data_IF_945430788579
#
_entry.id   IF_945430788579
#
_cell.length_a   1.000
_cell.length_b   1.000
_cell.length_c   1.000
_cell.angle_alpha   90.00
_cell.angle_beta   90.00
_cell.angle_gamma   90.00
#
_symmetry.space_group_name_H-M   'P 1'
#
loop_
_entity.id
_entity.type
_entity.pdbx_description
1 polymer ?
#
# COMPACT_ATOMS: atom_id res chain seq x y z
N UNK A 1 5.11 25.06 -6.81
CA UNK A 1 4.41 25.66 -5.57
C UNK A 1 2.83 24.99 -5.69
N UNK A 2 2.37 24.02 -4.28
CA UNK A 2 1.22 23.81 -4.61
C UNK A 2 0.15 24.49 -5.20
N UNK A 3 -0.67 23.43 -6.17
CA UNK A 3 -1.77 24.36 -6.64
C UNK A 3 -2.76 24.85 -5.61
N UNK A 4 -2.95 26.26 -5.57
CA UNK A 4 -4.16 26.81 -4.49
C UNK A 4 -5.66 25.90 -4.59
N UNK A 5 -6.12 25.19 -5.75
CA UNK A 5 -7.22 24.09 -5.95
C UNK A 5 -6.70 23.11 -4.79
N UNK A 6 -5.83 22.34 -4.96
CA UNK A 6 -4.98 21.25 -3.89
C UNK A 6 -4.94 21.57 -2.52
N UNK A 7 -4.53 22.94 -2.06
CA UNK A 7 -4.30 23.28 -0.84
C UNK A 7 -6.20 23.11 -0.42
N UNK A 8 -6.96 24.34 -1.30
CA UNK A 8 -8.42 24.20 -1.04
C UNK A 8 -8.89 22.67 -0.15
N UNK A 9 -8.95 21.87 -1.75
CA UNK A 9 -9.36 20.41 -1.18
C UNK A 9 -8.48 19.34 0.04
N UNK A 10 -7.40 19.89 0.33
CA UNK A 10 -6.93 19.32 2.10
C UNK A 10 -7.16 20.00 2.78
N UNK A 11 -7.74 21.47 3.15
CA UNK A 11 -8.04 22.08 3.95
C UNK A 11 -9.44 21.14 3.95
N UNK A 12 -10.47 20.99 3.56
CA UNK A 12 -11.76 20.93 3.33
C UNK A 12 -11.63 19.18 3.94
N UNK A 13 -10.89 18.12 3.60
CA UNK A 13 -10.73 17.28 3.94
C UNK A 13 -10.27 17.09 5.49
N UNK A 14 -9.55 17.63 5.90
CA UNK A 14 -9.03 17.92 7.35
C UNK A 14 -9.92 17.90 8.28
N UNK A 15 -10.80 20.01 8.03
CA UNK A 15 -12.13 19.98 8.30
C UNK A 15 -13.03 18.96 8.88
N UNK A 16 -13.32 17.98 7.75
CA UNK A 16 -13.94 16.91 7.85
C UNK A 16 -13.76 15.68 8.83
N UNK A 17 -12.79 15.62 9.21
CA UNK A 17 -12.19 14.83 9.77
C UNK A 17 -11.85 15.40 11.19
N UNK A 18 -11.70 16.51 11.55
CA UNK A 18 -12.05 17.16 12.67
C UNK A 18 -13.27 17.47 12.99
N UNK A 19 -14.30 17.38 12.41
CA UNK A 19 -16.05 17.66 12.53
C UNK A 19 -16.09 15.93 12.89
N UNK A 20 -15.64 15.06 12.10
CA UNK A 20 -16.20 13.44 12.53
C UNK A 20 -15.36 13.38 13.97
N UNK A 21 -14.22 13.91 14.20
CA UNK A 21 -13.52 13.85 15.64
C UNK A 21 -14.42 13.85 16.69
N UNK A 22 -15.01 15.49 16.69
CA UNK A 22 -15.80 16.39 17.72
C UNK A 22 -17.32 15.48 17.82
N UNK A 23 -17.75 14.07 16.97
CA UNK A 23 -19.12 13.51 17.34
C UNK A 23 -19.18 12.68 18.43
N UNK A 24 -17.46 12.68 19.14
CA UNK A 24 -17.99 11.74 20.50
C UNK A 24 -18.47 10.35 20.04
N UNK A 25 -19.15 9.93 20.91
CA UNK A 25 -19.87 8.97 20.35
C UNK A 25 -20.35 8.71 18.78
N UNK A 26 -20.89 9.36 18.26
CA UNK A 26 -21.08 9.17 16.90
C UNK A 26 -20.34 9.40 15.87
N UNK A 27 -18.72 9.55 16.03
CA UNK A 27 -17.76 9.58 15.66
C UNK A 27 -17.84 8.11 14.62
N UNK A 28 -18.04 8.70 13.29
CA UNK A 28 -17.58 7.17 11.78
C UNK A 28 -16.48 6.94 11.90
N UNK A 29 -16.45 5.64 11.95
CA UNK A 29 -14.97 4.67 11.87
C UNK A 29 -14.09 5.12 10.53
N UNK A 30 -12.76 5.48 10.69
CA UNK A 30 -12.50 5.74 9.40
C UNK A 30 -11.39 4.87 8.95
N UNK A 31 -12.19 4.10 7.69
CA UNK A 31 -10.85 3.16 6.90
C UNK A 31 -9.86 3.72 6.18
N UNK A 32 -8.86 3.67 5.87
CA UNK A 32 -7.67 4.07 4.72
C UNK A 32 -7.32 3.22 4.12
N UNK A 33 -7.06 3.39 2.72
CA UNK A 33 -7.00 2.54 1.83
C UNK A 33 -5.28 2.30 0.77
N UNK A 34 -4.85 2.04 0.90
CA UNK A 34 -3.51 2.50 0.23
C UNK A 34 -2.81 1.17 -0.90
N UNK A 35 -2.05 1.45 -1.64
CA UNK A 35 -1.59 0.45 -2.26
C UNK A 35 0.03 0.46 -2.30
N UNK A 36 0.63 -0.52 -2.15
CA UNK A 36 2.55 -0.48 -1.82
C UNK A 36 2.69 -1.81 -2.29
N UNK A 37 4.24 -2.05 -3.23
CA UNK A 37 4.56 -3.25 -3.63
C UNK A 37 5.62 -3.81 -2.78
N UNK A 38 5.85 -5.10 -3.09
CA UNK A 38 7.42 -5.59 -2.73
C UNK A 38 8.43 -5.99 -4.08
N UNK A 39 9.16 -5.54 -3.94
CA UNK A 39 10.46 -6.05 -4.63
C UNK A 39 11.15 -7.58 -4.49
N UNK A 40 10.98 -8.59 -5.00
CA UNK A 40 11.38 -9.39 -4.73
C UNK A 40 12.75 -9.60 -4.77
N UNK A 41 13.64 -8.90 -5.36
CA UNK A 41 14.95 -8.64 -4.96
C UNK A 41 15.28 -7.72 -3.92
N UNK A 42 14.59 -7.42 -2.88
CA UNK A 42 14.64 -6.90 -1.66
C UNK A 42 15.16 -8.16 -0.83
N UNK A 43 17.13 -8.27 -0.95
CA UNK A 43 17.69 -8.66 -0.33
C UNK A 43 18.95 -8.44 0.11
N UNK A 44 19.90 -8.68 1.52
CA UNK A 44 20.78 -8.19 1.44
C UNK A 44 21.91 -8.51 0.10
N UNK A 45 22.76 -7.16 0.08
CA UNK A 45 24.05 -7.78 -0.94
C UNK A 45 24.84 -8.49 -0.51
N UNK A 46 25.41 -8.73 0.88
CA UNK A 46 26.24 -9.40 2.02
C UNK A 46 25.12 -9.56 3.34
N UNK A 47 25.30 -10.89 3.51
CA UNK A 47 25.08 -11.83 4.60
C UNK A 47 26.15 -12.47 5.05
N UNK A 48 26.36 -12.29 6.73
CA UNK A 48 26.89 -13.19 7.52
C UNK A 48 26.02 -14.60 8.02
N UNK A 49 26.66 -15.83 6.98
CA UNK A 49 25.67 -16.92 7.23
C UNK A 49 26.40 -18.28 7.41
N UNK A 50 26.15 -19.17 8.30
CA UNK A 50 26.52 -20.17 9.08
C UNK A 50 26.77 -21.52 7.50
N UNK A 51 27.59 -21.71 7.39
CA UNK A 51 27.48 -23.26 5.78
C UNK A 51 26.18 -24.24 6.69
N UNK A 52 25.43 -24.28 7.40
CA UNK A 52 24.02 -25.12 7.93
C UNK A 52 23.21 -24.35 7.64
N UNK A 53 23.21 -22.90 7.20
CA UNK A 53 22.05 -22.28 7.44
C UNK A 53 21.46 -22.28 5.84
N UNK A 54 20.59 -22.00 5.11
CA UNK A 54 19.99 -21.68 3.72
C UNK A 54 20.33 -20.29 3.56
N UNK A 55 20.99 -20.01 2.49
CA UNK A 55 21.67 -18.63 2.43
C UNK A 55 20.40 -17.94 1.79
N UNK A 56 20.60 -16.33 1.97
CA UNK A 56 19.32 -15.39 1.20
C UNK A 56 18.98 -15.61 -0.19
N UNK A 57 18.38 -15.85 0.03
CA UNK A 57 17.45 -16.46 -1.49
C UNK A 57 17.63 -14.68 -2.21
N UNK A 58 18.26 -15.30 -3.71
CA UNK A 58 18.79 -14.38 -4.94
C UNK A 58 16.98 -14.31 -5.57
N UNK A 59 16.56 -13.23 -5.46
CA UNK A 59 15.70 -12.75 -6.53
C UNK A 59 16.15 -13.67 -8.25
N UNK A 60 15.74 -14.94 -8.87
CA UNK A 60 15.68 -15.14 -9.84
C UNK A 60 15.63 -13.94 -11.20
N UNK A 61 14.42 -13.22 -10.62
CA UNK A 61 13.93 -12.17 -11.75
C UNK A 61 13.80 -11.13 -11.30
N UNK A 62 14.74 -9.74 -12.12
CA UNK A 62 14.39 -9.01 -11.67
C UNK A 62 13.52 -7.83 -12.51
N UNK A 63 12.60 -7.12 -12.09
CA UNK A 63 11.55 -6.56 -12.33
C UNK A 63 10.08 -6.74 -12.48
N UNK A 64 10.05 -8.10 -11.44
CA UNK A 64 8.58 -8.48 -10.96
C UNK A 64 8.56 -7.93 -9.62
N UNK A 65 6.81 -7.82 -9.38
CA UNK A 65 6.69 -7.26 -8.39
C UNK A 65 5.42 -7.57 -7.89
N UNK A 66 4.81 -7.74 -6.32
CA UNK A 66 3.64 -7.95 -5.83
C UNK A 66 3.18 -6.76 -5.30
N UNK A 67 2.26 -6.50 -6.11
CA UNK A 67 1.24 -5.10 -5.36
C UNK A 67 0.56 -5.94 -4.51
N UNK A 68 0.32 -5.30 -3.17
CA UNK A 68 -0.62 -4.88 -2.37
C UNK A 68 -1.13 -3.67 -2.07
N UNK A 69 -2.55 -4.22 -1.95
CA UNK A 69 -3.59 -3.32 -1.84
C UNK A 69 -4.37 -3.10 -0.56
N UNK A 70 -4.63 -3.02 0.96
CA UNK A 70 -5.46 -2.95 1.70
C UNK A 70 -6.01 -1.76 2.51
N UNK A 71 -7.11 -2.22 3.01
CA UNK A 71 -8.22 -1.39 3.81
C UNK A 71 -7.69 -1.44 5.26
N UNK A 72 -7.54 -0.39 5.82
CA UNK A 72 -7.72 -1.17 7.69
C UNK A 72 -7.72 0.53 8.09
N UNK A 73 -8.36 0.25 9.65
CA UNK A 73 -8.31 1.68 10.55
C UNK A 73 -8.71 1.18 11.49
N UNK A 74 -8.75 1.99 12.97
CA UNK A 74 -8.29 1.76 13.82
C UNK A 74 -8.49 0.81 14.81
N UNK A 75 -9.44 -0.27 14.26
CA UNK A 75 -10.19 -1.72 14.69
C UNK A 75 -9.22 -3.03 14.03
N UNK A 76 -7.97 -2.26 13.13
CA UNK A 76 -7.28 -3.47 12.23
C UNK A 76 -7.63 -3.25 10.67
N UNK A 77 -7.44 -4.46 10.34
CA UNK A 77 -7.72 -4.69 8.77
C UNK A 77 -9.09 -5.14 8.22
N UNK A 78 -9.75 -4.91 7.36
CA UNK A 78 -10.62 -4.91 7.22
C UNK A 78 -10.80 -6.38 6.49
N UNK A 79 -11.63 -7.42 6.88
CA UNK A 79 -11.73 -8.68 6.41
C UNK A 79 -12.54 -8.44 4.68
N UNK A 80 -11.67 -9.29 3.94
CA UNK A 80 -12.00 -9.19 2.69
C UNK A 80 -11.50 -8.02 1.98
N UNK A 81 -10.82 -7.16 2.58
CA UNK A 81 -10.09 -5.94 2.39
C UNK A 81 -8.91 -5.81 1.61
N UNK A 82 -8.26 -6.99 1.66
CA UNK A 82 -6.90 -7.47 1.18
C UNK A 82 -6.95 -8.02 -0.59
N UNK A 83 -5.88 -7.13 -1.16
CA UNK A 83 -5.89 -7.57 -2.54
C UNK A 83 -4.41 -7.82 -2.74
N UNK A 84 -3.36 -9.23 -3.26
CA UNK A 84 -2.32 -9.21 -3.18
C UNK A 84 -2.22 -10.12 -4.91
N UNK A 85 -1.48 -9.20 -5.80
CA UNK A 85 -1.75 -10.10 -7.55
C UNK A 85 0.02 -9.40 -7.98
N UNK A 86 -0.06 -10.21 -8.77
CA UNK A 86 1.72 -10.31 -9.67
C UNK A 86 1.83 -9.15 -10.68
N UNK A 87 2.24 -7.89 -10.04
CA UNK A 87 2.41 -6.82 -11.29
C UNK A 87 3.07 -7.91 -12.75
N UNK A 88 2.25 -7.41 -13.69
CA UNK A 88 2.80 -8.22 -14.96
C UNK A 88 3.81 -7.36 -15.87
N UNK A 89 3.32 -5.81 -15.77
CA UNK A 89 4.57 -5.07 -15.78
C UNK A 89 6.05 -5.17 -15.58
N UNK A 90 6.87 -4.70 -16.46
CA UNK A 90 8.57 -4.70 -16.02
C UNK A 90 8.91 -2.77 -15.86
N UNK A 91 7.91 -2.13 -16.61
CA UNK A 91 8.16 -0.48 -16.11
C UNK A 91 8.52 -0.39 -14.64
N UNK A 92 8.78 1.25 -14.81
CA UNK A 92 9.33 1.25 -13.34
C UNK A 92 8.04 1.92 -12.73
N UNK A 93 6.59 2.25 -13.23
CA UNK A 93 5.71 2.86 -12.60
C UNK A 93 4.67 1.64 -12.22
N UNK A 94 4.11 1.11 -11.12
CA UNK A 94 3.63 0.21 -11.14
C UNK A 94 2.05 0.78 -10.64
N UNK A 95 1.76 1.71 -10.37
CA UNK A 95 0.39 2.30 -10.67
C UNK A 95 -0.35 1.81 -11.96
N UNK A 96 0.33 1.40 -12.94
CA UNK A 96 -0.50 0.93 -14.62
C UNK A 96 -1.13 -0.58 -14.08
N UNK A 97 -0.72 -1.38 -13.22
CA UNK A 97 -1.14 -2.17 -13.04
C UNK A 97 -2.19 -2.20 -12.60
N UNK A 98 -2.21 -1.38 -11.52
CA UNK A 98 -3.67 -0.96 -11.20
C UNK A 98 -5.06 -0.45 -11.49
N UNK A 99 -6.38 -1.21 -11.76
CA UNK A 99 -7.10 -0.64 -12.51
C UNK A 99 -8.47 -1.22 -12.24
N UNK A 100 -9.13 -1.29 -12.35
CA UNK A 100 -10.68 -1.05 -11.98
C UNK A 100 -11.44 -2.61 -12.12
N UNK A 101 -10.44 -3.55 -12.90
CA UNK A 101 -10.97 -5.24 -12.95
C UNK A 101 -10.05 -5.82 -11.83
N UNK A 102 -8.63 -5.16 -11.54
CA UNK A 102 -8.13 -6.17 -9.82
C UNK A 102 -8.94 -5.33 -9.09
N UNK A 103 -8.97 -3.67 -9.23
CA UNK A 103 -9.58 -3.46 -8.07
C UNK A 103 -11.28 -4.00 -7.39
N UNK A 104 -12.10 -4.45 -8.15
CA UNK A 104 -13.39 -5.24 -7.94
C UNK A 104 -13.04 -6.73 -7.51
N UNK A 105 -12.20 -6.97 -7.63
CA UNK A 105 -11.96 -8.60 -6.81
C UNK A 105 -12.73 -9.61 -5.60
#
# INVERSE_FOLDING_TARGET
MERNDIVAWRSRYLRKLRENATLGKNKKPITYLDETFIHPSYGVSKCWQSKYQPGVYKADRSGQRYIIVHAGGAYGFLNNGLLIFKSKNKSGDYHDDLNHHNFMQ
#
